data_IF_391065885664
#
_entry.id   IF_391065885664
#
_cell.length_a   1.000
_cell.length_b   1.000
_cell.length_c   1.000
_cell.angle_alpha   90.00
_cell.angle_beta   90.00
_cell.angle_gamma   90.00
#
_symmetry.space_group_name_H-M   'P 1'
#
loop_
_entity.id
_entity.type
_entity.pdbx_description
1 polymer ?
#
# COMPACT_ATOMS: atom_id res chain seq x y z
N UNK A 1 19.70 16.85 -9.75
CA UNK A 1 20.93 16.13 -10.40
C UNK A 1 20.11 15.33 -11.14
N UNK A 2 20.55 15.63 -12.63
CA UNK A 2 19.70 14.68 -13.98
C UNK A 2 21.22 14.09 -13.78
N UNK A 3 21.42 12.75 -13.62
CA UNK A 3 22.39 11.77 -13.97
C UNK A 3 22.46 10.93 -15.46
N UNK A 4 23.85 11.59 -16.21
CA UNK A 4 23.65 11.07 -17.68
C UNK A 4 23.98 9.88 -18.00
N UNK A 5 23.74 9.11 -18.46
CA UNK A 5 23.40 7.75 -19.33
C UNK A 5 25.01 8.01 -20.43
N UNK A 6 26.09 7.65 -19.96
CA UNK A 6 27.14 7.39 -20.96
C UNK A 6 28.33 6.80 -20.40
N UNK A 7 28.18 5.66 -21.24
CA UNK A 7 29.74 5.01 -21.70
C UNK A 7 30.26 4.08 -20.61
N UNK A 8 30.09 3.23 -20.39
CA UNK A 8 31.46 1.96 -20.70
C UNK A 8 31.64 0.55 -20.79
N UNK A 9 31.64 0.38 -22.35
CA UNK A 9 31.70 -0.78 -22.50
C UNK A 9 33.33 -0.90 -22.96
N UNK A 10 33.96 -1.45 -21.82
CA UNK A 10 35.15 -2.15 -21.80
C UNK A 10 34.88 -3.75 -22.36
N UNK A 11 35.42 -4.71 -23.79
CA UNK A 11 36.22 -5.92 -24.04
C UNK A 11 37.62 -5.41 -23.45
N UNK A 12 37.61 -7.22 -22.93
CA UNK A 12 38.69 -7.77 -23.01
C UNK A 12 38.33 -9.38 -22.59
N UNK A 13 38.66 -9.95 -23.51
CA UNK A 13 39.02 -11.69 -24.25
C UNK A 13 39.71 -12.63 -23.50
N UNK A 14 39.41 -14.07 -24.00
CA UNK A 14 39.17 -14.63 -23.11
C UNK A 14 39.83 -16.22 -22.94
N UNK A 15 39.28 -16.88 -22.35
CA UNK A 15 39.89 -18.76 -21.91
C UNK A 15 38.57 -19.56 -21.47
N UNK A 16 38.29 -20.55 -22.39
CA UNK A 16 38.88 -21.42 -23.44
C UNK A 16 38.13 -22.77 -23.61
N UNK A 17 38.20 -23.31 -24.92
CA UNK A 17 37.60 -25.15 -25.34
C UNK A 17 36.08 -25.53 -25.20
N UNK A 18 35.69 -26.40 -25.79
CA UNK A 18 34.65 -27.13 -26.05
C UNK A 18 33.62 -27.04 -27.08
N UNK A 19 33.92 -28.04 -28.48
CA UNK A 19 33.26 -28.13 -29.84
C UNK A 19 32.18 -28.51 -29.65
N UNK A 20 31.36 -28.05 -30.12
CA UNK A 20 30.25 -29.21 -31.37
C UNK A 20 29.58 -27.53 -31.68
N UNK A 21 30.05 -27.91 -32.63
CA UNK A 21 29.23 -28.16 -34.15
C UNK A 21 27.40 -27.07 -34.32
N UNK A 22 26.83 -26.43 -34.53
CA UNK A 22 25.79 -26.33 -35.95
C UNK A 22 26.14 -25.19 -36.65
N UNK A 23 26.59 -25.22 -38.31
CA UNK A 23 26.72 -23.98 -38.88
C UNK A 23 25.50 -22.80 -39.45
N UNK A 24 25.80 -22.22 -38.46
CA UNK A 24 25.06 -20.56 -38.98
C UNK A 24 25.71 -19.36 -39.92
N UNK A 25 25.73 -19.65 -41.28
CA UNK A 25 26.49 -18.87 -42.01
C UNK A 25 26.22 -17.22 -42.08
N UNK A 26 27.46 -16.72 -41.42
CA UNK A 26 27.02 -15.64 -41.38
C UNK A 26 26.92 -14.35 -42.50
N UNK A 27 25.56 -14.13 -42.89
CA UNK A 27 25.48 -13.25 -43.70
C UNK A 27 25.60 -11.85 -43.44
N UNK A 28 26.73 -11.43 -44.01
CA UNK A 28 27.16 -10.10 -44.17
C UNK A 28 26.42 -9.30 -44.55
N UNK A 29 25.38 -9.10 -44.78
CA UNK A 29 24.23 -8.04 -45.37
C UNK A 29 23.74 -7.16 -44.40
N UNK A 30 23.72 -5.74 -45.15
CA UNK A 30 23.18 -4.59 -44.21
C UNK A 30 22.04 -4.56 -42.76
N UNK A 31 22.73 -3.78 -41.88
CA UNK A 31 22.29 -3.68 -40.47
C UNK A 31 20.70 -3.72 -40.96
N UNK A 32 19.80 -4.72 -40.87
CA UNK A 32 18.76 -4.74 -41.51
C UNK A 32 18.03 -4.06 -40.21
N UNK A 33 17.18 -3.15 -40.60
CA UNK A 33 16.37 -1.73 -39.54
C UNK A 33 15.47 -2.91 -38.69
N UNK A 34 15.89 -3.36 -37.79
CA UNK A 34 14.69 -4.20 -37.05
C UNK A 34 13.65 -3.50 -36.17
N UNK A 35 12.65 -2.32 -36.25
CA UNK A 35 12.06 -1.76 -35.23
C UNK A 35 11.52 -2.46 -34.25
N UNK A 36 11.64 -3.84 -33.51
CA UNK A 36 11.62 -4.20 -32.52
C UNK A 36 12.78 -3.87 -31.68
N UNK A 37 14.26 -3.34 -32.17
CA UNK A 37 15.25 -3.13 -31.27
C UNK A 37 15.01 -1.84 -30.76
N UNK A 38 13.57 -1.03 -31.47
CA UNK A 38 14.07 0.45 -30.61
C UNK A 38 12.24 0.07 -29.86
N UNK A 39 11.45 -0.68 -30.73
CA UNK A 39 10.07 -1.16 -29.74
C UNK A 39 10.30 -2.32 -29.23
N UNK A 40 10.91 -3.04 -28.36
CA UNK A 40 10.69 -4.12 -27.67
C UNK A 40 9.11 -4.93 -27.37
N UNK A 41 8.49 -5.73 -28.06
CA UNK A 41 7.26 -5.90 -27.52
C UNK A 41 6.90 -6.04 -26.08
N UNK A 42 7.86 -5.78 -24.86
CA UNK A 42 8.06 -6.25 -23.81
C UNK A 42 8.92 -4.67 -23.09
N UNK A 43 8.65 -3.30 -22.77
CA UNK A 43 9.16 -2.30 -22.31
C UNK A 43 9.46 -3.12 -20.81
N UNK A 44 10.70 -3.48 -20.38
CA UNK A 44 10.73 -4.10 -18.78
C UNK A 44 10.86 -2.25 -18.11
N UNK A 45 9.78 -1.31 -17.91
CA UNK A 45 10.38 -0.71 -16.67
C UNK A 45 11.13 -0.88 -16.10
N UNK A 46 11.88 0.28 -14.86
CA UNK A 46 12.78 0.00 -13.94
C UNK A 46 12.08 -0.16 -13.37
N UNK A 47 12.25 -0.81 -12.16
CA UNK A 47 11.43 -0.75 -10.93
C UNK A 47 12.00 0.00 -9.68
N UNK A 48 11.44 1.29 -8.95
CA UNK A 48 12.20 1.50 -8.25
C UNK A 48 12.04 1.30 -6.97
N UNK A 49 13.88 1.08 -6.73
CA UNK A 49 13.77 0.40 -5.08
C UNK A 49 13.53 1.43 -3.83
N UNK A 50 12.16 1.40 -3.33
CA UNK A 50 11.56 2.40 -2.63
C UNK A 50 11.96 1.87 -1.19
N UNK A 51 12.42 0.41 -0.90
CA UNK A 51 13.06 0.02 0.25
C UNK A 51 14.71 0.36 0.82
N UNK A 52 15.04 1.13 2.16
CA UNK A 52 15.98 1.74 2.73
C UNK A 52 16.63 0.79 3.84
N UNK A 53 17.69 0.80 4.31
CA UNK A 53 18.49 0.64 5.70
C UNK A 53 17.58 1.49 6.92
N UNK A 54 17.24 0.97 7.62
CA UNK A 54 17.26 1.84 8.77
C UNK A 54 18.02 3.31 9.25
N UNK A 55 19.52 3.05 8.85
CA UNK A 55 20.47 3.76 9.25
C UNK A 55 20.23 5.31 7.94
N UNK A 56 19.90 4.90 7.55
CA UNK A 56 19.53 6.01 6.22
C UNK A 56 18.49 6.89 6.40
N UNK A 57 17.47 5.73 6.70
CA UNK A 57 16.38 6.84 6.87
C UNK A 57 16.62 7.78 8.52
N UNK A 58 17.46 6.91 9.28
CA UNK A 58 17.45 8.38 10.38
C UNK A 58 18.32 9.45 10.21
N UNK A 59 19.74 8.81 9.35
CA UNK A 59 20.47 9.78 8.72
C UNK A 59 19.81 11.19 7.51
N UNK A 60 18.92 10.59 7.18
CA UNK A 60 18.02 11.43 6.57
C UNK A 60 17.23 12.59 6.94
N UNK A 61 16.72 11.97 8.52
CA UNK A 61 16.53 12.86 9.50
C UNK A 61 17.19 14.06 10.22
N UNK A 62 18.29 13.97 10.13
CA UNK A 62 19.45 14.26 10.08
C UNK A 62 20.14 14.34 11.77
N UNK A 63 21.16 15.04 12.35
CA UNK A 63 22.03 14.97 13.70
C UNK A 63 21.54 16.73 14.09
N UNK A 64 20.89 17.70 13.41
CA UNK A 64 20.71 19.24 14.50
C UNK A 64 19.06 18.80 14.98
N UNK A 65 19.13 19.07 16.33
CA UNK A 65 17.90 18.89 16.80
C UNK A 65 17.11 19.55 16.58
N UNK A 66 17.37 21.22 16.34
CA UNK A 66 16.01 21.92 15.96
C UNK A 66 15.77 21.62 14.82
N UNK A 67 16.20 21.09 13.41
CA UNK A 67 15.41 20.83 12.03
C UNK A 67 15.28 19.54 12.13
N UNK A 68 15.52 18.39 13.66
CA UNK A 68 14.60 17.30 13.66
C UNK A 68 12.92 17.76 14.03
N UNK A 69 13.11 18.28 14.85
CA UNK A 69 11.72 18.87 15.58
C UNK A 69 10.61 19.36 14.82
N UNK A 70 11.46 20.16 13.91
CA UNK A 70 10.89 21.28 13.41
C UNK A 70 10.33 20.37 11.82
N UNK A 71 11.12 19.33 11.53
CA UNK A 71 10.42 18.30 10.62
C UNK A 71 9.63 17.65 10.99
N UNK A 72 9.97 17.19 12.10
CA UNK A 72 8.28 16.39 12.74
C UNK A 72 7.38 16.96 12.89
N UNK A 73 7.18 17.96 13.48
CA UNK A 73 6.38 19.04 13.75
C UNK A 73 5.25 19.42 12.19
N UNK A 74 6.37 19.00 11.22
CA UNK A 74 5.63 19.41 9.70
C UNK A 74 5.41 18.30 9.21
N UNK A 75 5.93 16.70 9.31
CA UNK A 75 5.46 15.46 9.35
C UNK A 75 4.24 15.49 9.84
N UNK A 76 3.89 15.57 11.42
CA UNK A 76 2.97 15.62 12.24
C UNK A 76 1.48 16.17 11.83
N UNK A 77 1.85 17.33 11.18
CA UNK A 77 0.61 17.87 11.04
C UNK A 77 -0.03 17.34 9.21
N UNK A 78 0.86 17.19 8.87
CA UNK A 78 0.46 16.16 7.21
C UNK A 78 -0.22 14.91 7.61
N UNK A 79 0.10 13.97 8.35
CA UNK A 79 -0.11 12.98 9.00
C UNK A 79 -1.31 13.22 9.88
N UNK A 80 -1.72 14.36 10.64
CA UNK A 80 -3.19 14.54 11.21
C UNK A 80 -3.89 14.87 9.75
N UNK A 81 -3.80 15.58 8.81
CA UNK A 81 -4.48 16.28 7.82
C UNK A 81 -5.13 15.00 7.20
N UNK A 82 -3.93 13.89 6.90
CA UNK A 82 -4.87 12.28 6.04
C UNK A 82 -5.86 12.02 6.70
N UNK A 83 -5.80 11.93 8.64
CA UNK A 83 -6.72 11.13 9.21
C UNK A 83 -8.16 11.40 9.38
N UNK A 84 -7.75 13.28 9.63
CA UNK A 84 -9.03 14.41 9.74
C UNK A 84 -9.72 13.76 8.46
N UNK A 85 -8.73 14.33 7.02
CA UNK A 85 -9.86 13.87 6.11
C UNK A 85 -10.44 12.63 5.46
N UNK A 86 -9.78 11.59 6.30
CA UNK A 86 -9.92 10.64 5.96
C UNK A 86 -11.30 10.19 6.80
N UNK A 87 -11.97 10.41 7.62
CA UNK A 87 -12.95 10.61 8.47
C UNK A 87 -14.09 11.51 7.89
N UNK A 88 -13.62 12.23 7.72
CA UNK A 88 -14.48 13.34 7.25
C UNK A 88 -15.22 13.09 5.71
N UNK A 89 -14.23 12.67 4.48
CA UNK A 89 -14.29 12.18 3.40
C UNK A 89 -14.87 10.78 3.28
N UNK A 90 -14.93 10.03 3.80
CA UNK A 90 -15.23 8.85 4.79
C UNK A 90 -14.42 7.78 3.22
N UNK A 91 -13.33 8.26 3.64
CA UNK A 91 -12.27 7.27 2.55
C UNK A 91 -11.73 6.17 3.34
N UNK A 92 -11.43 4.99 2.47
CA UNK A 92 -11.10 3.53 2.57
C UNK A 92 -9.80 3.73 3.60
N UNK A 93 -9.84 2.76 4.05
CA UNK A 93 -8.51 2.46 5.04
C UNK A 93 -7.53 2.21 4.10
N UNK A 94 -7.42 1.40 2.88
CA UNK A 94 -6.18 1.39 2.13
C UNK A 94 -5.54 2.93 1.32
N UNK A 95 -6.51 3.92 1.50
CA UNK A 95 -6.25 5.01 0.80
C UNK A 95 -5.09 5.86 1.44
N UNK A 96 -5.89 5.59 2.59
CA UNK A 96 -4.65 6.32 3.81
C UNK A 96 -3.70 5.89 3.49
N UNK A 97 -3.44 4.36 3.81
CA UNK A 97 -2.24 3.93 3.76
C UNK A 97 -1.13 4.22 2.73
N UNK A 98 -2.16 4.16 1.29
CA UNK A 98 -1.16 4.49 0.32
C UNK A 98 -1.04 6.24 0.37
N UNK A 99 -1.53 7.22 0.94
CA UNK A 99 -1.42 8.66 1.43
C UNK A 99 -0.22 8.33 2.11
N UNK A 100 0.04 8.09 2.89
CA UNK A 100 1.19 7.73 4.16
C UNK A 100 2.39 7.22 3.36
N UNK A 101 2.38 6.30 2.86
CA UNK A 101 3.39 5.36 1.89
C UNK A 101 4.08 6.93 0.29
N UNK A 102 3.19 7.27 0.28
CA UNK A 102 3.99 8.00 -1.13
C UNK A 102 4.37 9.22 -0.52
N UNK A 103 3.68 9.85 1.11
CA UNK A 103 4.17 11.20 1.85
C UNK A 103 5.27 10.59 1.97
N UNK A 104 5.76 9.20 2.97
CA UNK A 104 7.39 8.95 2.97
C UNK A 104 8.38 8.53 1.94
N UNK A 105 7.99 8.50 1.19
CA UNK A 105 8.10 8.69 -0.39
C UNK A 105 9.58 9.69 -0.59
N UNK A 106 7.98 10.67 -0.57
CA UNK A 106 8.13 11.93 -1.03
C UNK A 106 9.08 12.57 -0.14
N UNK A 107 9.26 12.70 0.76
CA UNK A 107 9.66 13.29 2.13
C UNK A 107 11.52 12.92 2.26
N UNK A 108 11.41 11.65 2.16
CA UNK A 108 12.89 10.45 1.82
C UNK A 108 13.72 11.07 0.61
N UNK A 109 13.29 11.54 -0.72
CA UNK A 109 13.67 11.67 -1.92
C UNK A 109 13.73 13.31 -1.77
N UNK A 110 12.82 14.07 -1.27
CA UNK A 110 12.41 15.39 -2.04
C UNK A 110 12.46 16.32 -0.78
N UNK A 111 12.65 15.90 0.44
CA UNK A 111 12.03 16.68 1.72
C UNK A 111 10.70 17.35 1.94
N UNK A 112 10.09 17.79 3.35
CA UNK A 112 9.32 18.58 3.12
C UNK A 112 9.29 19.99 3.18
N UNK A 113 8.51 21.02 2.56
CA UNK A 113 8.43 22.30 2.48
C UNK A 113 8.86 23.24 3.85
N UNK A 114 9.32 24.27 4.02
CA UNK A 114 9.94 24.76 4.75
C UNK A 114 8.63 25.17 5.58
N UNK A 115 7.31 25.83 5.17
CA UNK A 115 6.03 25.93 5.95
C UNK A 115 4.84 25.34 5.99
N UNK A 116 4.35 25.17 7.18
CA UNK A 116 3.64 24.14 7.50
C UNK A 116 1.94 24.49 6.79
N UNK A 117 1.86 25.39 6.29
CA UNK A 117 0.72 25.73 5.20
C UNK A 117 1.13 25.32 3.33
N UNK A 118 2.06 25.16 3.09
CA UNK A 118 2.70 24.58 2.25
C UNK A 118 2.85 22.76 2.48
N UNK A 119 3.26 22.51 3.40
CA UNK A 119 3.15 20.74 3.98
C UNK A 119 2.09 20.33 3.86
N UNK A 120 0.56 21.35 3.96
CA UNK A 120 -0.62 21.10 4.14
C UNK A 120 -1.42 20.76 2.33
N UNK A 121 -0.49 21.84 1.96
CA UNK A 121 -0.74 21.77 0.13
C UNK A 121 -0.25 20.35 -0.77
N UNK A 122 0.79 19.86 0.28
CA UNK A 122 1.44 18.95 -0.60
C UNK A 122 0.44 17.75 -0.18
N UNK A 123 0.40 17.97 1.51
CA UNK A 123 -0.13 16.35 1.31
C UNK A 123 -1.93 16.21 1.03
N UNK A 124 -2.50 17.66 0.62
CA UNK A 124 -3.52 17.60 -0.11
C UNK A 124 -3.50 17.11 -1.04
N UNK A 125 -2.31 16.89 -1.97
CA UNK A 125 -2.03 16.93 -3.53
C UNK A 125 -1.57 15.19 -3.06
N UNK A 126 -0.60 15.06 -2.33
CA UNK A 126 -0.44 13.21 -1.75
C UNK A 126 -1.70 12.76 -1.97
N UNK A 127 -3.17 13.13 -0.97
CA UNK A 127 -4.31 12.52 -0.49
C UNK A 127 -4.74 12.54 -1.77
N UNK A 128 -4.83 13.46 -3.02
CA UNK A 128 -5.65 13.28 -3.81
C UNK A 128 -5.32 12.19 -4.60
N UNK A 129 -4.45 12.22 -4.81
CA UNK A 129 -3.34 11.32 -5.92
C UNK A 129 -3.40 9.72 -5.10
N UNK A 130 -3.41 9.62 -4.01
CA UNK A 130 -3.72 8.38 -4.05
C UNK A 130 -5.02 7.87 -3.64
N UNK A 131 -5.92 8.97 -3.50
CA UNK A 131 -7.26 8.56 -3.54
C UNK A 131 -7.90 8.19 -5.26
N UNK A 132 -7.02 8.70 -6.34
CA UNK A 132 -7.31 8.51 -8.00
C UNK A 132 -6.44 6.72 -7.92
N UNK A 133 -5.30 6.80 -7.31
CA UNK A 133 -4.64 5.36 -7.73
C UNK A 133 -5.46 4.37 -6.98
N UNK A 134 -5.79 4.53 -5.93
CA UNK A 134 -6.79 3.78 -4.99
C UNK A 134 -8.26 3.66 -5.17
N UNK A 135 -8.80 4.13 -6.67
CA UNK A 135 -9.38 4.58 -6.94
C UNK A 135 -11.55 4.63 -6.14
N UNK A 136 -10.84 5.66 -4.97
CA UNK A 136 -11.50 6.11 -3.91
C UNK A 136 -11.56 7.35 -4.34
N UNK A 137 -11.61 8.21 -5.09
CA UNK A 137 -11.65 9.54 -5.90
C UNK A 137 -13.09 9.69 -5.21
N UNK A 138 -12.89 11.59 -5.08
CA UNK A 138 -13.82 13.02 -4.82
C UNK A 138 -13.81 13.83 -5.66
N UNK A 139 -15.09 14.38 -5.63
CA UNK A 139 -14.92 15.47 -6.47
C UNK A 139 -14.19 16.79 -6.13
N UNK A 140 -13.35 17.40 -6.51
CA UNK A 140 -12.48 18.39 -6.56
C UNK A 140 -12.67 19.23 -4.96
N UNK A 141 -13.72 20.19 -5.53
CA UNK A 141 -14.21 20.75 -4.64
C UNK A 141 -14.44 20.52 -3.07
N UNK A 142 -14.87 19.14 -2.82
CA UNK A 142 -14.57 18.64 -1.49
C UNK A 142 -13.34 18.58 -0.78
N UNK A 143 -12.34 18.14 -1.83
CA UNK A 143 -10.68 18.24 -1.31
C UNK A 143 -10.79 19.37 -0.67
N UNK A 144 -10.93 20.61 -1.38
CA UNK A 144 -10.69 22.01 -1.69
C UNK A 144 -11.03 22.88 -0.23
N UNK A 145 -12.93 22.07 -0.01
CA UNK A 145 -13.42 22.83 0.99
C UNK A 145 -12.90 21.86 2.21
N UNK A 146 -12.79 21.14 2.69
CA UNK A 146 -11.64 19.96 3.56
C UNK A 146 -10.63 20.32 4.35
N UNK A 147 -10.17 20.95 3.08
CA UNK A 147 -8.58 21.24 3.21
C UNK A 147 -8.54 22.76 4.06
N UNK A 148 -9.61 23.94 3.24
CA UNK A 148 -9.88 25.37 3.73
C UNK A 148 -10.25 25.06 5.23
N UNK A 149 -11.00 23.93 5.65
CA UNK A 149 -11.85 23.78 6.74
C UNK A 149 -10.51 23.29 7.93
N UNK A 150 -9.86 22.57 7.36
CA UNK A 150 -8.43 22.21 8.09
C UNK A 150 -7.48 22.90 8.30
N UNK A 151 -7.11 23.72 7.22
CA UNK A 151 -6.72 25.09 7.85
C UNK A 151 -6.86 26.25 8.52
N UNK A 152 -8.16 26.60 8.43
CA UNK A 152 -8.85 27.61 9.38
C UNK A 152 -8.96 27.19 10.91
N UNK A 153 -9.10 25.22 11.20
CA UNK A 153 -9.33 25.16 12.63
C UNK A 153 -7.73 24.84 13.29
N UNK A 154 -6.93 24.30 12.50
CA UNK A 154 -5.42 23.36 12.74
C UNK A 154 -4.32 23.93 12.46
N UNK A 155 -4.40 25.10 11.18
CA UNK A 155 -3.84 26.00 10.39
C UNK A 155 -3.17 26.77 11.21
N UNK A 156 -1.99 27.94 11.44
CA UNK A 156 -1.75 29.19 12.04
C UNK A 156 -2.11 30.20 12.02
N UNK A 157 -3.28 30.41 11.95
CA UNK A 157 -4.40 31.51 12.13
C UNK A 157 -3.60 32.55 13.32
N UNK A 158 -3.14 33.79 12.75
CA UNK A 158 -2.97 34.41 14.01
C UNK A 158 -3.94 35.08 14.64
N UNK A 159 -4.28 34.63 15.60
CA UNK A 159 -5.57 34.74 16.39
C UNK A 159 -6.39 36.32 16.43
N UNK A 160 -7.41 36.46 16.08
CA UNK A 160 -7.50 37.59 15.24
C UNK A 160 -8.04 37.74 13.91
N UNK A 161 -7.76 37.32 13.07
CA UNK A 161 -7.58 37.83 11.48
C UNK A 161 -9.17 36.49 10.61
N UNK A 162 -9.76 37.76 10.40
CA UNK A 162 -10.89 36.68 9.90
C UNK A 162 -10.66 36.56 8.59
N UNK A 163 -9.65 35.20 7.96
CA UNK A 163 -9.51 34.68 7.04
C UNK A 163 -10.54 34.67 6.53
N UNK A 164 -10.30 35.81 4.76
CA UNK A 164 -11.06 35.26 3.61
C UNK A 164 -11.67 34.33 2.81
N UNK A 165 -12.49 33.62 3.22
CA UNK A 165 -12.72 31.90 2.92
C UNK A 165 -13.07 31.32 1.15
N UNK A 166 -13.12 32.67 0.77
CA UNK A 166 -13.24 32.85 -0.62
C UNK A 166 -11.93 32.49 -1.04
N UNK A 167 -11.26 33.69 -0.88
CA UNK A 167 -9.64 33.97 -1.04
C UNK A 167 -9.25 32.59 -1.17
N UNK A 168 -9.23 32.24 0.52
CA UNK A 168 -8.05 30.69 0.69
C UNK A 168 -8.80 29.54 -0.17
N UNK A 169 -10.05 29.35 -0.60
CA UNK A 169 -10.59 28.45 -1.89
C UNK A 169 -10.26 28.50 -2.89
N UNK A 170 -10.08 29.62 -3.57
CA UNK A 170 -8.83 30.18 -4.59
C UNK A 170 -7.62 29.37 -4.47
N UNK A 171 -6.76 30.00 -3.17
CA UNK A 171 -5.42 29.77 -3.21
C UNK A 171 -5.43 28.11 -3.11
N UNK A 172 -5.75 27.53 -1.87
CA UNK A 172 -5.91 26.02 -1.88
C UNK A 172 -6.23 25.59 -3.62
N UNK A 173 -7.30 25.63 -4.28
CA UNK A 173 -7.44 25.04 -5.92
C UNK A 173 -6.17 25.39 -6.18
N UNK A 174 -5.35 26.33 -6.33
CA UNK A 174 -4.34 26.88 -7.51
C UNK A 174 -3.21 26.01 -7.19
N UNK A 175 -3.41 25.90 -5.71
CA UNK A 175 -1.63 24.80 -4.82
C UNK A 175 -2.25 23.09 -5.11
N UNK A 176 -3.45 23.05 -5.05
CA UNK A 176 -3.77 21.29 -5.65
C UNK A 176 -3.33 21.31 -7.23
N UNK A 177 -3.52 21.95 -7.89
CA UNK A 177 -2.63 21.45 -9.51
C UNK A 177 -1.23 21.90 -9.34
N UNK A 178 -0.63 22.68 -8.71
CA UNK A 178 0.89 23.38 -8.73
C UNK A 178 0.90 21.78 -8.09
N UNK A 179 0.97 21.59 -7.00
CA UNK A 179 1.52 20.57 -5.87
C UNK A 179 1.23 19.17 -6.38
N UNK A 180 -0.08 18.54 -7.33
CA UNK A 180 0.05 17.27 -8.01
C UNK A 180 0.31 17.11 -9.23
N UNK A 181 0.76 18.50 -9.74
CA UNK A 181 1.78 17.94 -11.09
C UNK A 181 3.45 17.86 -10.63
N UNK A 182 3.54 18.41 -9.48
CA UNK A 182 5.17 18.51 -8.82
C UNK A 182 5.18 16.94 -7.96
N UNK A 183 4.24 16.69 -7.39
CA UNK A 183 4.32 15.69 -6.64
C UNK A 183 4.44 13.90 -7.86
N UNK A 184 3.93 14.20 -9.23
CA UNK A 184 3.34 13.32 -9.75
C UNK A 184 4.84 13.01 -10.57
N UNK A 185 5.43 14.89 -11.00
CA UNK A 185 7.00 14.22 -11.17
C UNK A 185 8.10 14.18 -10.62
N UNK A 186 7.58 14.32 -9.45
CA UNK A 186 9.08 14.21 -8.33
C UNK A 186 8.90 12.50 -8.09
N UNK A 187 7.72 11.94 -8.23
CA UNK A 187 8.12 10.28 -8.14
C UNK A 187 7.86 9.63 -9.23
N UNK A 188 8.15 10.30 -10.58
CA UNK A 188 8.46 10.03 -11.91
C UNK A 188 7.28 9.01 -12.38
N UNK A 189 6.07 9.34 -12.09
CA UNK A 189 4.79 8.47 -12.15
C UNK A 189 4.45 7.27 -11.07
N UNK A 190 5.82 6.56 -10.24
CA UNK A 190 5.79 5.42 -9.93
C UNK A 190 5.00 5.81 -8.87
N UNK A 191 3.64 5.33 -9.18
CA UNK A 191 2.49 5.09 -8.04
C UNK A 191 1.82 4.05 -7.69
N UNK A 192 2.75 3.17 -8.78
CA UNK A 192 2.57 1.53 -8.10
C UNK A 192 3.03 1.09 -6.47
N UNK A 193 2.50 0.62 -6.09
CA UNK A 193 2.01 0.57 -4.55
C UNK A 193 1.78 -0.44 -4.11
N UNK A 194 2.64 -1.61 -3.37
CA UNK A 194 2.29 -2.54 -2.95
C UNK A 194 1.50 -2.08 -1.49
N UNK A 195 0.29 -1.80 -1.36
CA UNK A 195 -0.66 -1.35 -0.39
C UNK A 195 -0.68 -2.70 0.69
N UNK A 196 -0.06 -2.73 1.84
CA UNK A 196 -0.42 -3.85 2.86
C UNK A 196 -1.85 -4.08 3.02
N UNK A 197 -2.36 -2.75 2.97
CA UNK A 197 -3.71 -3.03 3.75
C UNK A 197 -4.58 -3.70 2.54
N UNK A 198 -4.40 -3.25 0.99
CA UNK A 198 -4.82 -4.18 0.10
C UNK A 198 -4.29 -5.39 0.01
N UNK A 199 -3.15 -5.86 -0.08
CA UNK A 199 -2.24 -6.81 -0.40
C UNK A 199 -2.93 -7.98 1.28
N UNK A 200 -3.03 -7.72 2.45
CA UNK A 200 -3.72 -8.24 3.38
C UNK A 200 -5.37 -9.35 2.75
N UNK A 201 -6.06 -8.17 2.53
CA UNK A 201 -7.61 -9.00 1.76
C UNK A 201 -7.19 -9.93 0.60
N UNK A 202 -6.57 -9.33 -0.24
CA UNK A 202 -5.89 -9.69 -1.60
C UNK A 202 -5.54 -11.32 -1.43
N UNK A 203 -4.75 -11.42 -0.81
CA UNK A 203 -4.01 -12.48 -0.40
C UNK A 203 -4.82 -14.16 0.55
N UNK A 204 -5.81 -13.50 1.55
CA UNK A 204 -6.59 -14.05 2.29
C UNK A 204 -7.95 -13.92 1.89
N UNK A 205 -8.04 -13.42 0.81
CA UNK A 205 -9.71 -13.45 0.11
C UNK A 205 -10.24 -14.60 -0.54
N UNK A 206 -11.42 -14.51 -0.41
CA UNK A 206 -12.44 -15.74 -0.60
C UNK A 206 -11.99 -16.85 -1.72
N UNK A 207 -11.21 -16.58 -2.84
CA UNK A 207 -10.66 -17.11 -3.81
C UNK A 207 -9.63 -17.65 -3.44
N UNK A 208 -8.58 -17.07 -2.77
CA UNK A 208 -7.29 -18.52 -2.40
C UNK A 208 -7.30 -18.91 -1.40
N UNK A 209 -8.42 -18.59 -0.58
CA UNK A 209 -8.86 -19.93 0.79
C UNK A 209 -9.26 -20.69 -0.06
N UNK A 210 -10.42 -20.63 -1.07
CA UNK A 210 -10.61 -22.49 -1.63
C UNK A 210 -9.80 -22.47 -2.25
N UNK A 211 -8.84 -21.99 -3.07
CA UNK A 211 -7.82 -22.76 -4.04
C UNK A 211 -6.46 -23.43 -3.35
N UNK A 212 -5.90 -22.65 -2.29
CA UNK A 212 -4.91 -22.19 -1.64
C UNK A 212 -4.68 -23.19 -0.26
N UNK A 213 -5.92 -22.70 0.37
CA UNK A 213 -5.40 -23.19 1.89
C UNK A 213 -6.28 -24.40 2.62
N UNK A 214 -6.59 -25.58 1.86
CA UNK A 214 -6.96 -26.38 1.93
C UNK A 214 -6.68 -27.35 2.96
N UNK A 215 -5.61 -27.36 3.27
CA UNK A 215 -4.31 -28.03 4.68
C UNK A 215 -4.38 -27.35 5.59
N UNK A 216 -5.37 -25.77 5.93
CA UNK A 216 -5.39 -25.10 7.21
C UNK A 216 -6.72 -26.31 8.10
N UNK A 217 -5.85 -26.12 9.30
CA UNK A 217 -6.60 -27.25 10.28
C UNK A 217 -7.90 -26.14 10.51
N UNK A 218 -9.07 -26.95 10.88
CA UNK A 218 -10.56 -26.34 11.33
C UNK A 218 -9.84 -25.89 12.43
N UNK A 219 -9.09 -25.87 13.59
CA UNK A 219 -8.79 -24.84 14.63
C UNK A 219 -8.33 -23.51 14.47
N UNK A 220 -7.44 -23.72 13.56
CA UNK A 220 -6.79 -22.00 12.61
C UNK A 220 -7.92 -21.39 12.06
N UNK A 221 -8.79 -22.23 11.32
CA UNK A 221 -9.77 -21.50 10.52
C UNK A 221 -11.02 -20.76 11.40
N UNK A 222 -11.21 -21.23 12.46
CA UNK A 222 -11.94 -20.59 14.39
C UNK A 222 -11.14 -19.27 14.38
N UNK A 223 -10.09 -19.54 14.64
CA UNK A 223 -9.06 -18.10 15.38
C UNK A 223 -8.95 -17.48 14.15
N UNK A 224 -8.18 -17.36 13.07
CA UNK A 224 -7.87 -16.70 12.06
C UNK A 224 -8.40 -15.70 11.22
N UNK A 225 -9.33 -15.36 11.90
CA UNK A 225 -9.86 -14.16 11.60
C UNK A 225 -9.92 -12.84 12.64
N UNK A 226 -9.49 -13.19 13.77
CA UNK A 226 -8.91 -12.54 15.19
C UNK A 226 -7.83 -11.83 14.82
N UNK A 227 -6.74 -12.83 14.57
CA UNK A 227 -4.99 -12.66 13.91
C UNK A 227 -5.51 -12.11 12.76
N UNK A 228 -5.80 -12.03 11.73
CA UNK A 228 -6.30 -10.88 10.53
C UNK A 228 -6.47 -9.91 10.84
N UNK A 229 -7.81 -9.55 12.19
CA UNK A 229 -8.41 -8.20 12.33
C UNK A 229 -7.12 -7.36 13.77
N UNK A 230 -6.05 -7.90 13.98
CA UNK A 230 -5.13 -7.73 14.76
C UNK A 230 -4.04 -7.39 13.59
N UNK A 231 -3.85 -7.78 12.99
CA UNK A 231 -2.87 -7.56 11.64
C UNK A 231 -3.31 -6.22 10.79
N UNK A 232 -4.63 -6.19 10.41
CA UNK A 232 -5.16 -4.92 10.12
C UNK A 232 -4.89 -4.13 10.49
N UNK A 233 -5.28 -4.07 11.80
CA UNK A 233 -5.00 -2.95 12.96
C UNK A 233 -3.76 -2.17 13.48
N UNK A 234 -2.86 -3.58 13.30
CA UNK A 234 -1.64 -3.14 13.69
C UNK A 234 -0.93 -2.42 12.27
N UNK A 235 -1.24 -3.12 10.62
CA UNK A 235 -0.90 -2.20 9.34
C UNK A 235 -1.53 -0.55 9.22
N UNK A 236 -2.64 -0.44 9.99
CA UNK A 236 -3.23 1.29 9.59
C UNK A 236 -2.09 1.89 11.02
N UNK A 237 -1.64 1.50 12.32
CA UNK A 237 -1.06 1.82 13.04
C UNK A 237 0.00 2.37 12.41
N UNK A 238 1.13 1.62 12.03
CA UNK A 238 2.14 1.49 11.66
C UNK A 238 2.42 2.49 10.19
N UNK A 239 1.06 3.05 9.76
CA UNK A 239 1.53 4.54 8.66
C UNK A 239 1.67 5.89 9.31
N UNK A 240 1.81 5.71 11.01
CA UNK A 240 2.15 6.69 11.60
C UNK A 240 3.94 6.67 11.61
N UNK A 241 4.75 6.01 11.04
CA UNK A 241 5.68 5.80 10.70
C UNK A 241 6.35 5.23 9.78
N UNK A 242 7.27 5.89 9.28
CA UNK A 242 8.14 5.73 8.00
C UNK A 242 8.72 4.14 7.75
N UNK A 243 7.57 2.96 8.32
CA UNK A 243 8.10 1.61 7.91
C UNK A 243 7.59 1.01 6.36
N UNK A 244 6.89 2.12 5.43
CA UNK A 244 6.79 1.74 4.42
C UNK A 244 8.26 1.97 3.54
N UNK A 245 9.45 2.89 4.15
CA UNK A 245 10.62 3.18 3.57
C UNK A 245 11.61 1.82 3.95
N UNK A 246 11.07 0.85 4.96
CA UNK A 246 11.98 -0.04 5.53
C UNK A 246 11.71 -1.67 4.82
N UNK A 247 10.26 -1.62 4.67
CA UNK A 247 10.21 -3.00 3.87
C UNK A 247 9.11 -2.24 2.78
N UNK A 248 8.66 -3.63 1.88
CA UNK A 248 8.04 -3.57 0.99
C UNK A 248 6.16 -3.99 1.50
N UNK A 249 5.23 -3.97 0.75
CA UNK A 249 3.73 -4.37 1.02
C UNK A 249 3.81 -5.82 1.58
N UNK A 250 4.11 -7.02 0.86
CA UNK A 250 4.40 -7.98 1.43
C UNK A 250 5.07 -8.28 2.88
N UNK A 251 6.06 -7.83 3.08
CA UNK A 251 7.01 -8.09 3.82
C UNK A 251 6.36 -7.64 4.90
N UNK A 252 5.95 -6.39 5.44
CA UNK A 252 4.71 -5.52 6.41
C UNK A 252 3.88 -6.55 6.49
N UNK A 253 2.78 -6.91 5.47
CA UNK A 253 1.83 -7.92 5.91
C UNK A 253 2.43 -9.19 7.00
N UNK A 254 3.31 -9.62 6.21
CA UNK A 254 3.91 -10.72 6.97
C UNK A 254 3.84 -10.80 8.35
N UNK A 255 5.07 -9.63 8.55
CA UNK A 255 5.37 -8.48 10.19
C UNK A 255 4.14 -8.60 11.30
N UNK A 256 3.09 -8.04 10.04
CA UNK A 256 1.54 -7.83 10.72
C UNK A 256 1.12 -9.20 11.17
N UNK A 257 1.18 -10.06 10.49
CA UNK A 257 0.82 -11.44 11.20
C UNK A 257 1.22 -12.11 12.05
N UNK A 258 2.89 -11.89 11.81
CA UNK A 258 3.88 -12.57 12.66
C UNK A 258 3.15 -11.86 14.19
N UNK A 259 3.19 -10.69 14.54
CA UNK A 259 2.76 -9.61 15.56
C UNK A 259 1.86 -9.98 16.18
N UNK A 260 0.48 -10.26 15.42
CA UNK A 260 -0.16 -10.97 15.43
C UNK A 260 -0.50 -12.55 16.62
N UNK A 261 0.32 -12.93 15.51
CA UNK A 261 0.52 -14.26 16.23
C UNK A 261 1.17 -14.87 17.27
N UNK A 262 2.23 -14.01 17.72
CA UNK A 262 3.06 -13.71 18.85
C UNK A 262 1.80 -13.17 19.95
N UNK A 263 1.56 -11.85 19.48
CA UNK A 263 0.43 -11.31 20.51
C UNK A 263 -1.07 -11.88 21.01
N UNK A 264 -1.38 -12.85 20.35
CA UNK A 264 -2.20 -13.71 20.73
C UNK A 264 -1.69 -15.61 21.42
N UNK A 265 -0.65 -15.71 21.22
CA UNK A 265 0.41 -16.39 21.74
C UNK A 265 0.42 -16.14 23.42
N UNK A 266 1.05 -15.01 23.26
CA UNK A 266 0.95 -14.47 24.81
C UNK A 266 -0.23 -14.15 25.47
N UNK A 267 -1.21 -13.39 25.07
CA UNK A 267 -2.49 -13.27 25.53
C UNK A 267 -3.60 -14.13 25.75
N UNK A 268 -3.33 -15.11 24.80
CA UNK A 268 -4.78 -15.98 24.89
C UNK A 268 -4.47 -17.96 24.64
N UNK A 269 -3.75 -18.18 23.47
CA UNK A 269 -3.32 -19.52 23.51
C UNK A 269 -1.77 -20.01 23.38
N UNK A 270 -1.49 -20.43 24.49
CA UNK A 270 0.43 -20.60 24.46
C UNK A 270 0.99 -21.35 23.68
N UNK A 271 -0.05 -22.35 22.91
CA UNK A 271 0.23 -23.03 22.00
C UNK A 271 -0.11 -22.74 20.49
N UNK A 272 -0.54 -21.36 20.38
CA UNK A 272 -0.20 -21.16 18.68
C UNK A 272 0.99 -21.55 17.84
N UNK A 273 0.49 -21.69 17.11
CA UNK A 273 1.53 -21.69 15.90
C UNK A 273 1.07 -21.62 14.88
N UNK A 274 1.51 -20.55 13.41
CA UNK A 274 1.25 -21.18 12.30
C UNK A 274 1.24 -22.07 11.34
N UNK A 275 0.55 -22.57 10.48
CA UNK A 275 1.18 -23.84 9.98
C UNK A 275 2.42 -24.25 9.28
N UNK A 276 3.12 -25.55 9.20
CA UNK A 276 3.88 -25.23 8.22
C UNK A 276 4.15 -25.06 6.90
N UNK A 277 5.18 -24.21 6.39
CA UNK A 277 5.34 -23.10 5.58
C UNK A 277 4.32 -22.31 5.46
N UNK A 278 3.52 -21.84 6.02
CA UNK A 278 2.28 -20.80 5.95
C UNK A 278 2.86 -19.38 5.12
N UNK A 279 4.00 -18.89 5.91
CA UNK A 279 4.39 -17.53 4.75
C UNK A 279 5.05 -17.89 3.06
N UNK A 280 5.99 -18.76 3.64
CA UNK A 280 6.27 -19.14 1.86
C UNK A 280 5.35 -19.98 0.90
N UNK A 281 4.29 -20.14 1.01
CA UNK A 281 3.28 -20.52 0.09
C UNK A 281 2.44 -19.27 -0.47
N UNK A 282 2.21 -18.35 0.40
CA UNK A 282 1.38 -17.14 0.43
C UNK A 282 2.44 -16.00 0.08
N UNK A 283 3.28 -15.82 0.44
CA UNK A 283 4.17 -14.52 0.32
C UNK A 283 5.35 -14.58 -0.40
N UNK A 284 5.42 -13.91 -1.74
CA UNK A 284 6.64 -13.37 -2.36
C UNK A 284 7.94 -12.93 -1.77
N UNK A 285 8.06 -13.51 -0.69
CA UNK A 285 9.64 -12.74 0.28
C UNK A 285 10.00 -14.27 0.93
N UNK A 286 11.47 -14.04 1.02
CA UNK A 286 11.76 -14.60 1.99
C UNK A 286 11.63 -14.72 3.41
N UNK A 287 11.22 -15.16 4.17
CA UNK A 287 10.78 -15.14 5.71
C UNK A 287 11.95 -15.82 7.11
N UNK A 288 12.66 -15.07 7.34
CA UNK A 288 13.39 -16.27 8.25
C UNK A 288 12.89 -15.52 9.73
N UNK A 289 13.50 -16.06 10.71
CA UNK A 289 13.05 -15.30 12.52
C UNK A 289 13.95 -14.37 12.39
N UNK A 290 15.15 -14.43 11.79
CA UNK A 290 16.24 -13.36 11.52
C UNK A 290 15.83 -11.99 11.23
N UNK A 291 15.97 -12.25 10.33
CA UNK A 291 14.97 -10.88 8.79
C UNK A 291 13.89 -10.13 10.08
N UNK A 292 12.97 -10.90 10.32
CA UNK A 292 11.66 -10.58 11.00
C UNK A 292 11.98 -9.78 12.45
N UNK A 293 13.09 -10.63 13.09
CA UNK A 293 13.16 -10.14 14.39
C UNK A 293 14.29 -8.46 14.27
N UNK A 294 15.15 -8.21 13.29
CA UNK A 294 15.99 -7.47 12.55
C UNK A 294 14.65 -6.24 12.75
N UNK A 295 13.70 -6.66 11.60
CA UNK A 295 13.02 -5.56 11.15
C UNK A 295 11.62 -4.91 12.47
N UNK A 296 11.53 -6.12 13.32
CA UNK A 296 10.70 -5.48 14.68
C UNK A 296 11.66 -4.58 15.59
N UNK A 297 13.12 -5.01 15.47
CA UNK A 297 14.08 -3.81 16.07
C UNK A 297 14.02 -2.77 15.79
N UNK A 298 14.45 -2.38 14.12
CA UNK A 298 14.32 -1.25 13.80
C UNK A 298 13.26 -0.05 13.62
N UNK A 299 11.79 -1.22 13.71
CA UNK A 299 10.94 -0.88 13.76
C UNK A 299 10.40 0.15 15.35
N UNK A 300 10.75 -0.49 16.13
CA UNK A 300 10.68 0.04 17.30
C UNK A 300 11.88 1.15 17.82
N UNK A 301 13.14 1.47 16.77
CA UNK A 301 13.88 2.05 16.93
C UNK A 301 13.23 3.63 15.63
N UNK A 302 13.01 3.08 14.60
CA UNK A 302 11.62 4.21 14.17
C UNK A 302 10.31 5.06 14.91
N UNK A 303 9.86 4.07 15.75
CA UNK A 303 9.17 4.39 16.78
C UNK A 303 9.63 5.60 17.75
N UNK A 304 10.97 5.07 18.46
CA UNK A 304 11.14 5.94 19.46
C UNK A 304 12.10 7.21 18.33
N UNK A 305 12.50 6.98 17.64
CA UNK A 305 13.13 8.44 16.74
C UNK A 305 12.26 9.02 16.17
N UNK A 306 10.99 9.30 16.02
CA UNK A 306 9.65 10.11 14.65
C UNK A 306 8.71 10.69 16.28
N UNK A 307 7.72 9.49 16.05
CA UNK A 307 6.24 10.20 16.88
C UNK A 307 6.41 9.31 17.98
N UNK A 308 6.27 9.82 19.49
CA UNK A 308 5.96 8.91 20.33
C UNK A 308 4.20 9.13 21.05
N UNK A 309 3.50 8.29 19.94
CA UNK A 309 2.18 8.12 20.17
C UNK A 309 1.75 7.30 21.24
N UNK A 310 0.54 7.23 21.94
CA UNK A 310 0.22 6.25 22.41
C UNK A 310 -0.49 4.83 21.60
N UNK A 311 -0.48 4.91 20.68
CA UNK A 311 -0.68 3.94 19.54
C UNK A 311 0.44 3.07 19.68
N UNK A 312 1.92 3.99 19.44
CA UNK A 312 2.99 2.79 19.75
C UNK A 312 3.32 1.82 20.19
N UNK A 313 4.22 0.68 19.52
CA UNK A 313 4.16 -0.64 19.98
C UNK A 313 5.19 -0.51 21.38
N UNK A 314 5.79 0.57 21.14
CA UNK A 314 7.08 0.53 22.03
C UNK A 314 7.83 -1.44 22.29
N UNK A 315 7.87 -1.60 23.94
CA UNK A 315 8.11 -2.94 24.43
C UNK A 315 7.47 -4.04 23.50
N UNK A 316 6.32 -3.75 23.42
CA UNK A 316 5.66 -4.75 22.06
C UNK A 316 5.88 -5.39 21.14
N UNK A 317 7.44 -4.46 20.66
CA UNK A 317 8.12 -4.62 19.62
C UNK A 317 9.40 -5.20 19.98
N UNK A 318 9.84 -5.29 21.03
CA UNK A 318 11.25 -6.42 21.52
C UNK A 318 10.37 -7.58 21.46
N UNK A 319 10.37 -8.42 20.01
CA UNK A 319 10.21 -9.78 20.04
C UNK A 319 11.59 -10.35 19.52
N UNK A 320 11.87 -11.70 20.27
CA UNK A 320 13.25 -12.29 20.15
C UNK A 320 12.83 -13.38 18.67
N UNK A 321 14.00 -13.99 18.18
CA UNK A 321 14.09 -14.77 17.52
C UNK A 321 13.25 -16.23 18.07
N UNK A 322 13.85 -16.49 19.52
CA UNK A 322 12.71 -17.85 19.71
C UNK A 322 11.66 -17.80 20.20
N UNK A 323 10.80 -16.28 20.37
CA UNK A 323 9.47 -16.44 20.28
C UNK A 323 8.85 -16.06 18.82
N UNK A 324 9.52 -16.38 17.49
CA UNK A 324 9.39 -16.53 16.31
C UNK A 324 9.23 -17.58 15.77
N UNK A 325 10.22 -18.14 15.96
CA UNK A 325 10.88 -19.63 15.46
C UNK A 325 9.59 -20.45 16.45
N UNK A 326 9.03 -20.25 17.62
CA UNK A 326 7.49 -20.84 18.58
C UNK A 326 6.28 -20.49 17.76
N UNK A 327 6.39 -19.68 16.66
CA UNK A 327 4.62 -19.21 16.07
C UNK A 327 5.09 -19.56 14.43
N UNK A 328 6.62 -19.35 13.93
CA UNK A 328 6.91 -19.69 12.27
C UNK A 328 7.03 -21.05 12.92
N UNK A 329 6.97 -21.90 11.23
CA UNK A 329 7.86 -23.28 11.00
C UNK A 329 7.92 -22.82 9.41
N UNK A 330 9.13 -22.57 9.12
CA UNK A 330 9.59 -22.37 7.84
C UNK A 330 10.60 -23.18 6.89
N UNK A 331 10.48 -23.76 6.61
CA UNK A 331 11.75 -24.55 5.62
C UNK A 331 12.66 -23.61 5.39
N UNK A 332 14.12 -23.95 5.28
CA UNK A 332 15.37 -23.08 4.74
C UNK A 332 15.35 -23.20 3.08
N UNK A 333 15.23 -22.22 2.66
CA UNK A 333 15.03 -21.60 1.34
C UNK A 333 16.53 -22.01 0.78
N UNK A 334 16.61 -22.42 -0.31
CA UNK A 334 18.01 -22.90 -1.11
C UNK A 334 18.03 -22.23 -2.21
N UNK A 335 16.64 -21.90 -2.64
CA UNK A 335 16.61 -20.91 -3.92
C UNK A 335 17.03 -19.40 -3.53
N UNK A 336 17.84 -18.78 -4.19
CA UNK A 336 17.96 -17.22 -3.91
C UNK A 336 16.35 -16.81 -4.28
N UNK A 337 15.56 -16.98 -5.10
CA UNK A 337 15.04 -16.37 -5.46
C UNK A 337 13.23 -16.70 -4.34
N UNK A 338 12.22 -15.94 -4.00
CA UNK A 338 11.06 -16.28 -3.37
C UNK A 338 10.50 -16.68 -4.50
N UNK A 339 9.58 -18.21 -4.18
CA UNK A 339 8.47 -18.41 -4.51
C UNK A 339 7.31 -17.44 -5.32
N UNK A 340 7.34 -17.29 -6.18
CA UNK A 340 6.30 -16.19 -6.34
C UNK A 340 4.33 -17.15 -6.53
N UNK A 341 3.57 -17.51 -5.19
CA UNK A 341 2.14 -17.69 -5.96
C UNK A 341 1.63 -17.08 -6.45
N UNK A 342 1.98 -15.87 -7.17
CA UNK A 342 0.58 -15.11 -7.85
C UNK A 342 1.58 -14.92 -9.28
N UNK A 343 2.54 -15.75 -9.63
CA UNK A 343 2.80 -16.23 -10.89
C UNK A 343 1.94 -17.26 -11.94
N UNK A 344 1.56 -16.06 -13.10
CA UNK A 344 0.38 -16.43 -13.80
C UNK A 344 0.37 -17.67 -14.41
N UNK A 345 2.08 -18.38 -14.53
CA UNK A 345 2.27 -19.04 -15.14
C UNK A 345 1.63 -20.86 -13.94
N UNK A 346 1.79 -20.78 -13.18
CA UNK A 346 1.34 -21.44 -11.92
C UNK A 346 0.34 -21.45 -12.28
N UNK A 347 -0.71 -20.62 -11.82
CA UNK A 347 -2.21 -20.62 -11.57
C UNK A 347 -3.35 -20.67 -12.82
N UNK A 348 -2.37 -20.86 -14.39
CA UNK A 348 -2.99 -20.39 -15.39
C UNK A 348 -3.90 -22.14 -15.88
N UNK A 349 -2.78 -23.28 -15.43
CA UNK A 349 -3.37 -24.36 -15.08
C UNK A 349 -4.19 -24.95 -13.64
N UNK A 350 -4.16 -24.24 -13.14
CA UNK A 350 -5.32 -24.80 -12.09
C UNK A 350 -6.78 -25.66 -11.95
N UNK A 351 -6.44 -26.39 -11.02
CA UNK A 351 -7.86 -27.45 -11.00
C UNK A 351 -8.60 -26.49 -9.88
N UNK A 352 -10.00 -26.44 -10.36
CA UNK A 352 -11.13 -25.72 -9.65
C UNK A 352 -11.74 -26.37 -8.85
N UNK A 353 -11.50 -26.32 -7.36
CA UNK A 353 -11.80 -27.12 -5.72
C UNK A 353 -13.12 -26.86 -5.86
N UNK A 354 -13.90 -28.18 -5.84
CA UNK A 354 -15.64 -28.07 -5.67
C UNK A 354 -15.99 -27.64 -4.49
N UNK A 355 -15.61 -27.18 -3.72
CA UNK A 355 -15.95 -26.26 -2.40
C UNK A 355 -15.58 -24.69 -3.07
N UNK A 356 -15.43 -24.54 -4.00
CA UNK A 356 -14.85 -23.03 -4.77
C UNK A 356 -16.19 -22.74 -5.42
N UNK A 357 -16.75 -23.73 -6.50
CA UNK A 357 -17.64 -24.03 -7.17
C UNK A 357 -18.96 -23.99 -6.29
N UNK A 358 -19.62 -24.57 -5.31
CA UNK A 358 -20.22 -24.58 -4.09
C UNK A 358 -20.67 -23.29 -4.00
N UNK A 359 -19.44 -22.65 -3.23
CA UNK A 359 -19.26 -21.63 -2.62
C UNK A 359 -19.71 -20.34 -3.65
N UNK A 360 -19.57 -20.56 -5.14
CA UNK A 360 -19.54 -19.47 -6.33
C UNK A 360 -21.49 -19.82 -6.47
N UNK A 361 -21.52 -20.90 -6.72
CA UNK A 361 -23.19 -21.09 -6.48
C UNK A 361 -24.12 -20.77 -6.05
N UNK A 362 -24.10 -20.94 -4.63
CA UNK A 362 -24.57 -20.77 -3.39
C UNK A 362 -25.16 -18.93 -3.54
N UNK A 363 -23.47 -18.43 -3.94
CA UNK A 363 -23.76 -17.37 -3.91
C UNK A 363 -24.22 -16.00 -4.92
N UNK A 364 -23.93 -16.72 -6.23
CA UNK A 364 -25.09 -16.53 -7.30
C UNK A 364 -26.74 -16.52 -6.84
N UNK A 365 -26.93 -18.08 -6.20
CA UNK A 365 -28.32 -17.73 -5.77
C UNK A 365 -28.73 -16.37 -4.96
N UNK A 366 -28.16 -16.95 -3.58
CA UNK A 366 -27.97 -15.33 -2.57
C UNK A 366 -28.52 -14.11 -3.36
N UNK A 367 -27.51 -13.87 -4.48
CA UNK A 367 -27.76 -12.55 -5.46
C UNK A 367 -29.02 -12.51 -6.20
N UNK A 368 -29.14 -13.73 -6.94
CA UNK A 368 -30.37 -14.17 -7.65
C UNK A 368 -31.43 -13.31 -7.11
N UNK A 369 -32.05 -14.34 -5.73
CA UNK A 369 -32.95 -14.49 -4.88
C UNK A 369 -32.66 -12.51 -4.02
N UNK A 370 -32.02 -11.80 -4.06
CA UNK A 370 -31.95 -10.55 -3.37
C UNK A 370 -32.03 -10.17 -4.71
N UNK A 371 -31.89 -10.04 -6.14
CA UNK A 371 -32.84 -9.05 -7.03
C UNK A 371 -33.68 -9.45 -7.75
N UNK A 372 -34.47 -10.35 -7.34
CA UNK A 372 -35.77 -11.15 -7.71
C UNK A 372 -36.51 -10.12 -6.22
N UNK A 373 -35.94 -9.96 -5.31
CA UNK A 373 -36.75 -10.02 -4.06
C UNK A 373 -36.81 -7.98 -3.96
N UNK A 374 -35.23 -7.62 -4.63
CA UNK A 374 -35.50 -6.28 -5.19
C UNK A 374 -36.67 -5.62 -6.30
N UNK A 375 -36.48 -6.41 -6.98
CA UNK A 375 -37.20 -6.25 -8.54
C UNK A 375 -39.33 -6.85 -7.90
N UNK A 376 -39.43 -7.30 -6.66
CA UNK A 376 -40.68 -7.55 -6.54
C UNK A 376 -41.09 -6.20 -5.57
N UNK A 377 -40.19 -5.65 -4.83
CA UNK A 377 -40.44 -4.28 -4.16
C UNK A 377 -40.05 -2.82 -4.79
N UNK A 378 -40.99 -2.84 -5.96
CA UNK A 378 -41.65 -1.64 -6.33
C UNK A 378 -41.95 -1.49 -8.07
N UNK A 379 -43.36 -1.59 -7.96
CA UNK A 379 -44.07 -0.27 -8.66
C UNK A 379 -45.32 -0.32 -7.83
N UNK A 380 -45.16 0.80 -7.13
CA UNK A 380 -47.22 1.40 -6.56
C UNK A 380 -47.45 1.68 -8.18
N UNK A 381 -48.48 1.02 -8.30
CA UNK A 381 -49.50 1.09 -9.15
C UNK A 381 -49.74 2.78 -9.29
N UNK A 382 -49.53 3.45 -10.09
CA UNK A 382 -50.29 5.03 -10.75
C UNK A 382 -51.49 4.60 -10.53
N UNK A 383 -52.17 5.36 -9.59
CA UNK A 383 -53.78 5.44 -10.13
C UNK A 383 -54.27 6.06 -11.24
N UNK A 384 -54.71 5.48 -12.02
CA UNK A 384 -55.37 5.69 -13.19
C UNK A 384 -56.30 7.25 -13.17
N UNK A 385 -55.86 8.10 -14.40
CA UNK A 385 -55.91 9.59 -14.78
C UNK A 385 -57.48 9.72 -14.61
N UNK A 386 -57.90 10.16 -13.51
CA UNK A 386 -58.91 11.20 -13.40
C UNK A 386 -58.64 12.72 -14.04
N UNK A 387 -59.90 12.98 -14.91
CA UNK A 387 -60.33 14.06 -15.15
C UNK A 387 -60.28 15.21 -14.30
N UNK A 388 -59.39 16.61 -14.46
CA UNK A 388 -60.24 17.85 -13.47
C UNK A 388 -59.59 18.50 -14.39
N UNK A 389 -60.26 19.66 -15.18
CA UNK A 389 -61.17 20.52 -15.32
C UNK A 389 -59.77 21.79 -16.05
N UNK A 390 -59.22 22.07 -16.71
CA UNK A 390 -59.41 23.44 -17.78
C UNK A 390 -59.80 24.21 -17.09
N UNK A 391 -58.62 25.18 -16.20
CA UNK A 391 -59.16 26.65 -16.72
C UNK A 391 -57.76 27.68 -16.80
N UNK A 392 -57.71 27.97 -17.79
CA UNK A 392 -56.52 29.12 -18.74
C UNK A 392 -56.98 30.95 -17.90
N UNK A 393 -55.99 31.74 -16.96
CA UNK A 393 -56.18 32.95 -17.52
C UNK A 393 -54.83 33.08 -16.96
N UNK A 394 -54.29 33.47 -18.51
CA UNK A 394 -53.83 35.22 -18.77
C UNK A 394 -52.50 35.66 -17.87
#
# INVERSE_FOLDING_TARGET
>A
MVLSASEEIANSQPSGNGKTSLDIKQNEGNPQFNPRNLWPDIIKCPKNEWTFEYTDIIKRLGTDEEKIQLTKKRMEKCLMYFHKLRKEMKLFDHTYTAACILFYRYWYKYDLPPTIPQCIHLAQAILVTACKTMENNRPTDHYIKATCDFMMKDGPSPTGQKLNVEKLKWEVRDQLVSYEKKVLCQLGFDLDIDNPKELIEEIFSGYYRHVRDTDIDASLREIFPVILQEARNFIIQTGTQPISLLCDGYTLVALALIFAGVTFQKNKEPGFSFPHNFFRRRFPVIITSEIIASLFSHYQQLEKAFFDLKSNKNSALSITVDEIDKVIDEDRQLDPEPFNPYDYDIIKEGEVNEELLNYTERKIEELSNRIMSERSIKRPSEPPAEQATKKPRF
#
